data_IF_723313992093
#
_entry.id   IF_723313992093
#
_cell.length_a   1.000
_cell.length_b   1.000
_cell.length_c   1.000
_cell.angle_alpha   90.00
_cell.angle_beta   90.00
_cell.angle_gamma   90.00
#
_symmetry.space_group_name_H-M   'P 1'
#
loop_
_entity.id
_entity.type
_entity.pdbx_description
1 polymer ?
#
# COMPACT_ATOMS: atom_id res chain seq x y z
N UNK A 1 11.33 -33.05 -16.95
CA UNK A 1 9.72 -33.62 -17.30
C UNK A 1 8.25 -33.33 -16.71
N UNK A 2 7.29 -32.76 -16.92
CA UNK A 2 6.56 -31.60 -16.41
C UNK A 2 5.55 -32.03 -15.68
N UNK A 3 4.90 -31.20 -14.78
CA UNK A 3 3.99 -31.38 -13.47
C UNK A 3 2.76 -30.68 -13.89
N UNK A 4 2.39 -30.42 -14.95
CA UNK A 4 1.42 -29.78 -16.12
C UNK A 4 0.42 -30.96 -16.83
N UNK A 5 0.32 -32.25 -16.90
CA UNK A 5 -0.57 -33.21 -17.43
C UNK A 5 -1.52 -33.66 -16.27
N UNK A 6 -2.00 -33.22 -14.84
CA UNK A 6 -3.04 -34.16 -13.99
C UNK A 6 -3.96 -33.16 -14.04
N UNK A 7 -4.21 -31.89 -14.41
CA UNK A 7 -5.36 -30.87 -14.16
C UNK A 7 -6.91 -31.19 -15.18
N UNK A 8 -6.61 -31.66 -16.39
CA UNK A 8 -7.40 -31.69 -17.59
C UNK A 8 -8.36 -32.68 -17.81
N UNK A 9 -8.71 -33.17 -16.33
CA UNK A 9 -10.25 -33.67 -16.19
C UNK A 9 -11.15 -33.68 -15.39
N UNK A 10 -12.51 -32.40 -15.29
CA UNK A 10 -13.44 -32.65 -14.71
C UNK A 10 -14.20 -31.64 -14.97
N UNK A 11 -15.45 -30.95 -15.42
CA UNK A 11 -16.42 -30.59 -15.37
C UNK A 11 -16.83 -30.17 -17.13
N UNK A 12 -17.82 -30.72 -17.63
CA UNK A 12 -18.77 -30.24 -18.73
C UNK A 12 -20.28 -29.88 -18.39
N UNK A 13 -20.76 -28.43 -18.71
CA UNK A 13 -21.82 -28.47 -18.85
C UNK A 13 -22.90 -28.34 -17.42
N UNK A 14 -24.07 -27.78 -17.29
CA UNK A 14 -24.72 -27.02 -17.91
C UNK A 14 -25.93 -25.81 -17.26
N UNK A 15 -25.80 -24.66 -18.27
CA UNK A 15 -27.10 -23.81 -17.93
C UNK A 15 -28.17 -23.90 -16.93
N UNK A 16 -28.96 -22.92 -16.51
CA UNK A 16 -30.31 -22.81 -16.77
C UNK A 16 -30.34 -20.95 -16.52
N UNK A 17 -31.44 -20.17 -16.90
CA UNK A 17 -31.52 -18.69 -16.51
C UNK A 17 -32.56 -18.30 -15.85
N UNK A 18 -33.49 -17.14 -16.12
CA UNK A 18 -34.36 -16.07 -15.55
C UNK A 18 -34.24 -15.60 -14.64
N UNK A 19 -35.05 -14.37 -14.30
CA UNK A 19 -35.41 -13.09 -14.74
C UNK A 19 -34.75 -11.76 -13.94
N UNK A 20 -35.51 -10.80 -15.30
CA UNK A 20 -35.61 -9.65 -14.67
C UNK A 20 -36.87 -8.75 -14.33
N UNK A 21 -37.56 -7.84 -14.10
CA UNK A 21 -37.15 -6.47 -14.79
C UNK A 21 -37.45 -5.33 -13.93
N UNK A 22 -36.81 -4.16 -14.25
CA UNK A 22 -37.27 -2.90 -14.45
C UNK A 22 -37.89 -1.99 -13.50
N UNK A 23 -37.22 -0.69 -12.76
CA UNK A 23 -37.66 0.27 -12.73
C UNK A 23 -38.65 1.05 -12.30
N UNK A 24 -39.28 2.26 -11.47
CA UNK A 24 -38.33 3.51 -11.77
C UNK A 24 -38.00 4.65 -10.87
N UNK A 25 -37.55 5.60 -11.32
CA UNK A 25 -36.61 6.72 -10.63
C UNK A 25 -38.04 8.47 -10.69
N UNK A 26 -37.44 9.04 -9.81
CA UNK A 26 -38.22 10.02 -10.12
C UNK A 26 -36.59 11.34 -9.79
N UNK A 27 -36.53 12.51 -11.10
CA UNK A 27 -36.28 13.88 -11.10
C UNK A 27 -37.31 15.04 -11.18
N UNK A 28 -36.80 16.14 -11.09
CA UNK A 28 -36.60 17.53 -10.38
C UNK A 28 -37.45 18.32 -10.01
N UNK A 29 -36.87 19.27 -9.45
CA UNK A 29 -37.66 20.56 -9.08
C UNK A 29 -36.85 21.88 -8.74
N UNK A 30 -36.87 22.94 -9.87
CA UNK A 30 -36.08 23.90 -9.49
C UNK A 30 -36.93 24.84 -8.53
N UNK A 31 -36.81 26.27 -7.94
CA UNK A 31 -36.42 27.22 -8.86
C UNK A 31 -35.81 28.55 -7.60
N UNK A 32 -35.12 29.42 -8.25
CA UNK A 32 -35.41 30.96 -8.10
C UNK A 32 -34.70 32.18 -8.15
N UNK A 33 -34.31 33.00 -8.37
CA UNK A 33 -32.72 33.85 -8.48
C UNK A 33 -33.73 35.30 -8.05
N UNK A 34 -32.89 36.30 -7.72
CA UNK A 34 -33.18 38.02 -7.97
C UNK A 34 -31.66 38.41 -7.95
N UNK A 35 -31.15 39.05 -7.93
CA UNK A 35 -31.37 40.09 -9.22
C UNK A 35 -30.28 41.27 -8.42
N UNK A 36 -30.32 42.54 -9.38
CA UNK A 36 -29.21 43.57 -9.16
C UNK A 36 -29.26 44.95 -8.50
N UNK A 37 -29.01 45.90 -8.84
CA UNK A 37 -27.60 46.72 -9.50
C UNK A 37 -26.33 47.05 -9.06
N UNK A 38 -25.28 47.58 -10.01
CA UNK A 38 -24.13 48.57 -9.77
C UNK A 38 -24.75 49.80 -9.86
N UNK A 39 -23.88 51.09 -9.88
CA UNK A 39 -22.94 51.80 -11.20
C UNK A 39 -21.69 52.05 -10.67
N UNK A 40 -20.64 52.29 -12.23
CA UNK A 40 -19.61 52.57 -11.97
C UNK A 40 -19.26 54.36 -12.31
N UNK A 41 -18.36 55.03 -13.13
CA UNK A 41 -17.45 55.22 -12.34
C UNK A 41 -16.86 57.32 -12.46
N UNK A 42 -15.65 57.60 -12.13
CA UNK A 42 -14.68 58.28 -12.74
C UNK A 42 -13.38 57.72 -12.85
N UNK A 43 -12.28 58.30 -13.40
CA UNK A 43 -11.15 58.44 -13.22
C UNK A 43 -10.72 59.53 -14.12
N UNK A 44 -8.72 59.66 -14.15
CA UNK A 44 -7.78 59.99 -13.27
C UNK A 44 -7.55 61.25 -12.62
N UNK A 45 -6.32 61.66 -13.05
CA UNK A 45 -4.43 61.34 -12.96
C UNK A 45 -3.87 62.40 -11.69
N UNK A 46 -2.57 61.20 -11.70
CA UNK A 46 -1.15 62.40 -11.75
C UNK A 46 0.05 60.99 -12.11
N UNK A 47 1.17 61.51 -12.22
CA UNK A 47 2.37 60.53 -12.95
C UNK A 47 3.43 60.67 -11.78
N UNK A 48 3.96 59.94 -11.51
CA UNK A 48 5.68 59.87 -11.06
C UNK A 48 6.36 59.00 -10.77
N UNK A 49 7.73 58.91 -11.11
CA UNK A 49 8.22 57.31 -11.70
C UNK A 49 8.60 56.00 -11.36
N UNK A 50 8.83 55.14 -12.01
CA UNK A 50 9.30 54.00 -11.81
C UNK A 50 10.62 53.63 -10.99
N UNK A 51 10.29 53.32 -9.70
CA UNK A 51 11.73 52.59 -8.80
C UNK A 51 11.45 50.96 -9.37
N UNK A 52 12.95 50.64 -9.25
CA UNK A 52 13.31 49.35 -9.61
C UNK A 52 12.92 48.37 -9.62
N UNK A 53 12.22 47.33 -10.37
CA UNK A 53 11.85 46.09 -9.54
C UNK A 53 12.82 44.88 -8.37
N UNK A 54 12.16 45.50 -6.99
CA UNK A 54 12.69 44.90 -6.21
C UNK A 54 12.07 43.16 -6.46
N UNK A 55 13.29 42.28 -6.42
CA UNK A 55 13.22 41.24 -6.82
C UNK A 55 12.00 40.40 -6.10
N UNK A 56 11.51 40.11 -6.13
CA UNK A 56 10.34 39.37 -5.20
C UNK A 56 11.32 37.73 -5.49
N UNK A 57 11.98 38.08 -4.51
CA UNK A 57 12.45 36.37 -3.70
C UNK A 57 10.83 35.94 -3.04
N UNK A 58 10.74 34.90 -4.52
CA UNK A 58 9.29 33.90 -4.22
C UNK A 58 9.65 33.66 -2.54
N UNK A 59 8.81 33.39 -2.08
CA UNK A 59 8.42 33.01 -0.61
C UNK A 59 8.32 31.44 -0.78
N UNK A 60 8.16 30.97 -1.17
CA UNK A 60 7.67 29.53 -2.05
C UNK A 60 8.81 28.99 -2.78
N UNK A 61 9.72 29.68 -3.46
CA UNK A 61 10.59 28.65 -4.05
C UNK A 61 11.47 28.38 -3.42
N UNK A 62 11.61 28.91 -1.85
CA UNK A 62 12.54 28.38 -0.82
C UNK A 62 11.96 26.71 -0.23
N UNK A 63 10.80 26.91 -0.79
CA UNK A 63 9.98 25.24 -0.16
C UNK A 63 10.28 24.01 -1.50
N UNK A 64 11.37 24.27 -2.17
CA UNK A 64 11.96 23.44 -3.19
C UNK A 64 12.41 22.38 -1.85
N UNK A 65 11.89 21.17 -1.29
CA UNK A 65 12.26 20.40 -0.30
C UNK A 65 12.76 19.19 -1.46
N UNK A 66 14.37 19.67 -1.71
CA UNK A 66 15.38 18.43 -1.92
C UNK A 66 14.98 17.59 -1.71
N UNK A 67 14.69 16.80 -1.81
CA UNK A 67 14.81 15.41 -1.21
C UNK A 67 16.02 14.67 -1.31
N UNK A 68 15.88 13.91 0.38
CA UNK A 68 17.99 14.34 0.73
C UNK A 68 18.40 12.88 0.18
N UNK A 69 17.98 12.39 -1.03
CA UNK A 69 18.66 11.60 -1.89
C UNK A 69 18.30 11.74 -3.64
N UNK A 70 19.27 11.29 -4.42
CA UNK A 70 19.12 11.62 -5.84
C UNK A 70 18.39 10.84 -6.76
N UNK A 71 17.98 11.41 -7.84
CA UNK A 71 17.11 10.60 -8.53
C UNK A 71 16.95 9.30 -8.83
N UNK A 72 17.79 8.60 -8.78
CA UNK A 72 17.85 7.41 -8.76
C UNK A 72 17.08 6.18 -7.69
N UNK A 73 17.32 6.66 -6.22
CA UNK A 73 16.82 6.51 -5.34
C UNK A 73 15.62 6.90 -4.89
N UNK A 74 14.89 8.25 -5.34
CA UNK A 74 13.98 8.73 -5.59
C UNK A 74 13.07 7.98 -6.31
N UNK A 75 13.93 7.64 -7.54
CA UNK A 75 12.59 6.20 -8.33
C UNK A 75 12.75 5.71 -7.68
N UNK A 76 13.41 4.71 -7.11
CA UNK A 76 13.39 3.51 -6.07
C UNK A 76 12.20 3.76 -5.05
N UNK A 77 12.45 4.90 -4.20
CA UNK A 77 11.56 5.11 -3.07
C UNK A 77 10.03 5.39 -3.98
N UNK A 78 10.22 5.91 -4.93
CA UNK A 78 8.58 6.04 -5.94
C UNK A 78 7.92 4.81 -6.20
N UNK A 79 8.88 3.70 -6.53
CA UNK A 79 8.44 2.42 -6.87
C UNK A 79 7.99 1.78 -5.92
N UNK A 80 8.76 2.14 -4.98
CA UNK A 80 8.51 1.18 -3.67
C UNK A 80 6.96 1.56 -2.97
N UNK A 81 6.63 3.01 -3.12
CA UNK A 81 5.65 3.59 -2.63
C UNK A 81 3.67 2.74 -3.65
N UNK A 82 4.64 3.10 -4.70
CA UNK A 82 3.41 1.99 -5.78
C UNK A 82 3.15 0.51 -5.29
N UNK A 83 4.08 -0.17 -5.23
CA UNK A 83 4.14 -1.51 -4.68
C UNK A 83 3.09 -1.81 -3.34
N UNK A 84 3.77 -0.65 -2.15
CA UNK A 84 3.03 -0.54 -0.79
C UNK A 84 1.57 -0.55 -0.66
N UNK A 85 1.31 0.56 -1.68
CA UNK A 85 -0.23 0.68 -2.14
C UNK A 85 -0.92 -0.08 -2.91
N UNK A 86 -0.29 -0.94 -3.91
CA UNK A 86 -1.17 -1.52 -4.48
C UNK A 86 -1.52 -2.87 -3.48
N UNK A 87 -0.08 -3.53 -2.76
CA UNK A 87 -0.51 -4.92 -1.95
C UNK A 87 -1.68 -4.64 -1.46
N UNK A 88 -2.39 -3.63 -0.36
CA UNK A 88 -3.78 -3.59 0.31
C UNK A 88 -4.97 -4.07 -0.79
N UNK A 89 -5.08 -3.63 -1.80
CA UNK A 89 -5.99 -3.68 -3.46
C UNK A 89 -5.88 -5.10 -3.34
N UNK A 90 -5.07 -5.83 -3.85
CA UNK A 90 -4.53 -6.82 -3.97
C UNK A 90 -4.79 -8.26 -2.94
N UNK A 91 -4.45 -8.00 -1.75
CA UNK A 91 -4.99 -8.76 -0.99
C UNK A 91 -6.37 -8.87 -0.72
N UNK A 92 -7.05 -7.69 -0.48
CA UNK A 92 -9.21 -7.53 -0.46
C UNK A 92 -9.08 -8.58 -1.79
N UNK A 93 -8.81 -8.37 -2.71
CA UNK A 93 -9.38 -8.51 -3.58
C UNK A 93 -8.97 -10.56 -3.55
N UNK A 94 -7.66 -11.27 -3.71
CA UNK A 94 -7.89 -12.05 -3.14
C UNK A 94 -8.31 -12.83 -1.86
N UNK A 95 -8.76 -11.76 -0.64
CA UNK A 95 -9.58 -12.63 0.40
C UNK A 95 -10.60 -12.54 0.29
N UNK A 96 -11.51 -12.11 -0.69
CA UNK A 96 -12.80 -11.69 -1.44
C UNK A 96 -13.41 -12.77 -2.35
N UNK A 97 -12.10 -13.11 -2.64
CA UNK A 97 -12.16 -14.91 -3.48
C UNK A 97 -12.86 -15.85 -2.49
N UNK A 98 -11.81 -15.65 -1.90
CA UNK A 98 -11.67 -17.29 -0.06
C UNK A 98 -10.42 -17.76 -0.84
N UNK A 99 -10.21 -17.90 -2.33
CA UNK A 99 -8.94 -19.10 -2.38
C UNK A 99 -7.79 -18.25 -2.82
N UNK A 100 -7.05 -18.61 -1.23
CA UNK A 100 -5.49 -18.71 -1.13
C UNK A 100 -4.69 -19.25 -1.83
N UNK A 101 -4.44 -19.79 -2.99
CA UNK A 101 -3.76 -21.06 -3.67
C UNK A 101 -4.06 -20.96 -5.18
N UNK A 102 -2.80 -20.96 -5.84
CA UNK A 102 -3.03 -21.09 -6.98
C UNK A 102 -2.75 -19.74 -7.84
N UNK A 103 -3.07 -19.66 -9.07
CA UNK A 103 -2.52 -18.16 -10.05
C UNK A 103 -2.63 -17.07 -9.43
N UNK A 104 -3.84 -16.66 -8.91
CA UNK A 104 -3.78 -15.36 -8.39
C UNK A 104 -3.45 -14.68 -6.84
N UNK A 105 -3.37 -16.39 -6.54
CA UNK A 105 -2.40 -15.69 -5.26
C UNK A 105 -0.69 -16.46 -4.85
N UNK A 106 -0.23 -16.53 -5.98
CA UNK A 106 0.96 -16.78 -6.69
C UNK A 106 1.53 -15.14 -6.92
N UNK A 107 0.56 -14.66 -7.54
CA UNK A 107 0.77 -13.60 -8.46
C UNK A 107 0.99 -12.54 -6.85
N UNK A 108 0.08 -12.60 -6.20
CA UNK A 108 -0.36 -11.89 -4.69
C UNK A 108 1.21 -12.03 -4.06
N UNK A 109 1.72 -12.99 -4.11
CA UNK A 109 2.95 -13.55 -2.85
C UNK A 109 4.22 -12.96 -3.76
N UNK A 110 4.19 -12.96 -5.57
CA UNK A 110 5.11 -12.43 -6.36
C UNK A 110 5.27 -10.84 -6.02
N UNK A 111 4.08 -10.20 -5.95
CA UNK A 111 3.93 -8.72 -5.77
C UNK A 111 4.48 -8.46 -4.27
N UNK A 112 4.28 -9.21 -3.38
CA UNK A 112 4.74 -9.12 -2.22
C UNK A 112 6.39 -9.45 -1.71
N UNK A 113 6.67 -10.35 -2.52
CA UNK A 113 8.03 -10.45 -2.59
C UNK A 113 8.84 -9.14 -3.27
N UNK A 114 8.14 -8.68 -4.40
CA UNK A 114 9.03 -7.33 -5.01
C UNK A 114 9.19 -6.42 -4.38
N UNK A 115 8.39 -6.03 -3.39
CA UNK A 115 8.30 -4.82 -1.92
C UNK A 115 9.06 -5.12 -1.34
N UNK A 116 9.25 -6.72 -1.08
CA UNK A 116 10.64 -7.14 0.01
C UNK A 116 11.63 -7.10 -0.59
N UNK A 117 12.21 -7.14 -1.38
CA UNK A 117 13.22 -7.25 -2.29
C UNK A 117 13.59 -5.63 -2.83
N UNK A 118 13.11 -4.61 -2.89
CA UNK A 118 13.35 -3.33 -3.46
C UNK A 118 13.30 -2.65 -1.98
N UNK A 119 12.86 -2.96 -0.56
CA UNK A 119 12.93 -2.43 0.35
C UNK A 119 14.48 -2.48 0.98
N UNK A 120 15.15 -3.68 0.67
CA UNK A 120 16.17 -4.58 1.08
C UNK A 120 16.97 -3.62 0.19
N UNK A 121 16.98 -3.54 -1.15
CA UNK A 121 17.96 -2.77 -1.83
C UNK A 121 18.58 -1.68 -1.83
N UNK A 122 16.67 -0.70 -1.18
CA UNK A 122 17.23 0.72 -0.89
C UNK A 122 17.20 1.11 -0.01
N UNK A 123 17.13 0.30 1.08
CA UNK A 123 17.68 0.52 2.60
C UNK A 123 19.13 0.96 2.99
N UNK A 124 19.55 0.27 2.38
CA UNK A 124 21.24 0.81 3.07
C UNK A 124 22.00 2.17 2.44
N UNK A 125 21.03 2.79 1.61
CA UNK A 125 20.78 4.14 0.67
C UNK A 125 20.24 5.33 1.30
N UNK A 126 19.17 4.90 2.24
CA UNK A 126 18.39 5.60 3.10
C UNK A 126 19.15 5.84 4.44
N UNK A 127 17.90 7.28 4.85
CA UNK A 127 18.43 8.18 6.19
C UNK A 127 17.65 7.45 6.93
N UNK A 128 18.24 6.64 8.21
CA UNK A 128 17.68 6.47 9.67
C UNK A 128 16.27 6.54 9.95
N UNK A 129 15.79 7.59 9.28
CA UNK A 129 14.43 8.09 10.13
C UNK A 129 13.51 7.83 8.65
N UNK A 130 13.86 7.43 7.47
CA UNK A 130 12.79 6.89 6.16
C UNK A 130 12.10 6.06 7.10
N UNK A 131 10.91 6.38 6.48
CA UNK A 131 9.54 5.41 6.84
C UNK A 131 9.60 4.16 6.25
N UNK A 132 10.23 3.67 5.09
CA UNK A 132 10.75 2.56 4.49
C UNK A 132 11.60 1.84 5.51
N UNK A 133 12.05 2.40 6.64
CA UNK A 133 12.85 1.31 7.51
C UNK A 133 12.15 0.64 8.28
N UNK A 134 11.24 1.08 8.75
CA UNK A 134 10.07 0.24 9.52
C UNK A 134 8.90 -0.25 9.22
N UNK A 135 9.04 -0.09 7.77
CA UNK A 135 7.47 -0.58 7.07
C UNK A 135 7.82 -1.72 6.75
N UNK A 136 6.69 -2.80 6.84
CA UNK A 136 6.49 -4.10 6.98
C UNK A 136 5.26 -4.24 5.89
N UNK A 137 4.74 -3.75 5.25
CA UNK A 137 3.44 -4.32 4.39
C UNK A 137 3.51 -5.66 3.67
N UNK A 138 4.97 -5.86 3.04
CA UNK A 138 5.06 -6.58 2.26
C UNK A 138 4.85 -8.02 3.06
N UNK A 139 5.68 -8.19 3.88
CA UNK A 139 5.91 -9.39 4.71
C UNK A 139 4.83 -9.72 5.92
N UNK A 140 4.11 -8.35 6.27
CA UNK A 140 2.60 -8.67 6.97
C UNK A 140 1.73 -9.24 6.02
N UNK A 141 1.39 -8.91 4.53
CA UNK A 141 0.49 -9.54 3.69
C UNK A 141 0.79 -11.12 3.53
N UNK A 142 2.61 -11.39 2.92
CA UNK A 142 2.30 -12.60 2.75
C UNK A 142 2.82 -13.80 3.84
N UNK A 143 2.92 -13.26 5.61
CA UNK A 143 2.60 -14.04 6.50
C UNK A 143 0.92 -14.06 6.72
N UNK A 144 0.07 -13.00 6.03
CA UNK A 144 -1.55 -13.87 6.30
C UNK A 144 -1.66 -14.21 5.56
N UNK A 145 -1.24 -14.78 4.45
CA UNK A 145 -1.70 -15.71 3.44
C UNK A 145 -1.16 -16.86 3.44
N UNK A 146 0.10 -16.99 4.19
CA UNK A 146 0.56 -18.36 4.47
C UNK A 146 -0.55 -18.36 6.29
N UNK A 147 -0.38 -17.75 6.61
CA UNK A 147 -1.59 -18.03 7.32
C UNK A 147 -2.95 -18.31 7.17
N UNK A 148 -3.55 -18.11 5.84
CA UNK A 148 -4.64 -18.36 5.42
C UNK A 148 -4.68 -19.80 4.55
N UNK A 149 -3.45 -19.99 3.93
CA UNK A 149 -3.08 -21.45 3.58
C UNK A 149 -2.81 -22.39 5.18
N UNK A 150 -3.02 -21.99 6.00
CA UNK A 150 -2.73 -23.11 7.62
C UNK A 150 -1.20 -23.33 7.28
N UNK A 151 -0.36 -22.55 6.92
CA UNK A 151 1.00 -22.58 7.34
C UNK A 151 1.72 -21.55 8.05
N UNK A 152 1.44 -22.32 9.40
CA UNK A 152 1.50 -21.13 11.03
C UNK A 152 3.36 -21.39 10.77
N UNK A 153 3.70 -22.13 10.28
CA UNK A 153 5.61 -21.84 10.46
C UNK A 153 6.20 -20.93 9.99
N UNK A 154 5.44 -21.21 8.47
CA UNK A 154 6.17 -20.17 7.49
C UNK A 154 5.42 -18.87 7.52
N UNK A 155 4.32 -18.73 8.27
CA UNK A 155 3.97 -17.08 8.63
C UNK A 155 4.14 -16.63 9.94
N UNK A 156 5.40 -17.58 10.70
CA UNK A 156 6.02 -17.37 11.94
C UNK A 156 7.54 -16.45 11.33
N UNK A 157 7.50 -17.52 10.66
CA UNK A 157 8.64 -17.18 9.70
C UNK A 157 9.25 -15.86 8.78
N UNK A 158 8.11 -15.66 8.24
CA UNK A 158 8.08 -14.50 7.43
C UNK A 158 8.08 -13.35 8.38
N UNK A 159 7.28 -13.36 9.43
CA UNK A 159 7.68 -12.50 10.50
C UNK A 159 9.05 -12.12 11.26
N UNK A 160 9.41 -13.67 11.37
CA UNK A 160 10.94 -13.14 12.16
C UNK A 160 11.80 -12.67 10.60
N UNK A 161 11.48 -12.68 9.59
CA UNK A 161 12.41 -12.07 8.66
C UNK A 161 12.41 -10.84 8.35
N UNK A 162 11.26 -10.35 8.19
CA UNK A 162 10.51 -8.83 8.65
C UNK A 162 11.66 -8.26 10.06
N UNK A 163 11.70 -9.06 10.88
CA UNK A 163 12.22 -8.21 12.52
C UNK A 163 13.56 -8.42 12.19
N UNK A 164 14.32 -9.27 11.58
CA UNK A 164 15.93 -9.15 10.92
C UNK A 164 16.11 -8.59 9.95
N UNK A 165 15.17 -8.00 9.05
CA UNK A 165 15.55 -6.59 7.68
C UNK A 165 14.93 -5.56 8.78
N UNK A 166 15.20 -5.18 9.99
CA UNK A 166 14.23 -4.04 10.60
C UNK A 166 12.54 -3.74 10.26
N UNK A 167 11.88 -4.59 9.29
CA UNK A 167 10.83 -4.19 9.44
C UNK A 167 9.74 -4.52 10.99
N UNK A 168 9.45 -3.72 11.77
CA UNK A 168 9.41 -4.06 13.18
C UNK A 168 7.65 -3.48 12.90
N UNK A 169 6.72 -2.64 11.77
CA UNK A 169 5.65 -2.27 12.04
C UNK A 169 5.09 -3.04 10.68
N UNK A 170 3.91 -3.29 11.33
CA UNK A 170 2.90 -4.27 11.11
C UNK A 170 1.36 -3.64 10.63
N UNK A 171 1.91 -1.92 11.51
CA UNK A 171 0.29 -1.48 11.69
C UNK A 171 -0.66 -1.84 12.69
N UNK A 172 0.06 -2.99 13.82
CA UNK A 172 -0.46 -3.64 15.06
C UNK A 172 0.29 -2.49 15.90
N UNK A 173 -0.15 -2.46 17.24
CA UNK A 173 0.23 -1.94 18.44
C UNK A 173 1.66 -2.89 18.89
N UNK A 174 1.55 -4.50 18.63
CA UNK A 174 2.49 -4.88 18.75
C UNK A 174 3.58 -5.55 17.63
N UNK A 175 2.96 -5.30 16.51
CA UNK A 175 3.86 -5.30 15.20
C UNK A 175 4.10 -6.20 14.69
N UNK A 176 5.44 -6.66 14.15
CA UNK A 176 5.56 -8.16 13.41
C UNK A 176 6.13 -9.15 14.61
N UNK A 177 6.28 -8.70 15.40
CA UNK A 177 6.95 -9.59 17.09
C UNK A 177 5.29 -9.66 17.40
N UNK A 178 4.51 -9.27 17.61
CA UNK A 178 2.89 -10.11 17.84
C UNK A 178 2.49 -10.56 17.04
N UNK A 179 2.78 -10.32 15.78
CA UNK A 179 2.32 -11.61 15.06
C UNK A 179 2.91 -12.80 14.82
N UNK A 180 4.09 -13.26 14.98
CA UNK A 180 4.99 -13.85 15.23
C UNK A 180 4.16 -14.77 16.30
N UNK A 181 3.85 -14.11 17.33
CA UNK A 181 4.03 -14.83 18.43
C UNK A 181 2.07 -15.35 18.21
N UNK A 182 1.26 -14.71 17.44
CA UNK A 182 0.00 -14.69 17.38
C UNK A 182 0.24 -16.61 15.96
N UNK A 183 1.44 -16.07 15.65
CA UNK A 183 1.13 -17.35 14.42
C UNK A 183 1.70 -19.22 15.29
N UNK A 184 2.69 -18.82 16.00
CA UNK A 184 3.44 -19.72 16.88
C UNK A 184 2.48 -20.69 17.64
N UNK A 185 1.66 -19.54 18.29
CA UNK A 185 0.02 -20.16 19.45
C UNK A 185 -0.86 -20.50 18.68
N UNK A 186 -1.16 -19.88 17.42
CA UNK A 186 -1.91 -20.82 16.64
C UNK A 186 -1.85 -22.11 15.74
N UNK A 187 -0.59 -22.08 15.75
CA UNK A 187 -0.13 -23.78 14.92
C UNK A 187 0.53 -24.88 16.52
N UNK A 188 0.37 -23.85 17.27
CA UNK A 188 1.26 -24.45 18.45
C UNK A 188 2.70 -24.92 18.44
N UNK A 189 3.23 -24.31 17.52
CA UNK A 189 4.63 -24.26 17.47
C UNK A 189 5.03 -23.91 18.51
N UNK A 190 6.53 -24.29 18.87
CA UNK A 190 7.81 -23.97 19.87
C UNK A 190 8.62 -22.83 19.30
N UNK A 191 8.68 -21.66 19.55
CA UNK A 191 9.89 -20.58 19.33
C UNK A 191 11.16 -21.43 19.14
N UNK A 192 11.56 -20.57 18.23
CA UNK A 192 13.11 -20.94 17.68
C UNK A 192 14.19 -20.23 19.28
N UNK A 193 15.15 -20.39 19.24
CA UNK A 193 15.85 -19.37 20.20
C UNK A 193 16.12 -18.46 20.24
N UNK A 194 16.47 -17.88 18.60
CA UNK A 194 16.23 -16.78 17.57
C UNK A 194 14.47 -15.67 17.74
N UNK A 195 13.63 -16.65 17.67
CA UNK A 195 12.43 -15.90 17.90
C UNK A 195 12.27 -15.37 19.39
N UNK A 196 12.73 -16.26 20.08
CA UNK A 196 12.71 -15.72 21.91
C UNK A 196 13.25 -14.07 21.83
N UNK A 197 14.45 -13.83 20.83
CA UNK A 197 15.26 -12.28 21.66
C UNK A 197 14.06 -11.37 20.70
N UNK A 198 13.23 -11.62 20.21
CA UNK A 198 12.21 -10.68 19.94
C UNK A 198 11.32 -10.53 20.50
N UNK A 199 10.40 -11.75 20.99
CA UNK A 199 9.27 -11.97 21.49
C UNK A 199 9.23 -11.47 22.74
N UNK A 200 10.52 -11.42 23.51
CA UNK A 200 10.80 -10.97 24.87
C UNK A 200 10.89 -9.09 24.61
N UNK A 201 10.50 -8.58 23.78
CA UNK A 201 10.98 -7.16 23.61
C UNK A 201 9.44 -6.53 22.99
N UNK A 202 8.25 -7.29 23.27
CA UNK A 202 7.23 -6.67 22.60
C UNK A 202 6.25 -6.18 23.75
#
# INVERSE_FOLDING_TARGET
MSFLQSIKKMFTGPENPDAPPETPQPEPVEEKATEEPAPEPPVPPESTPEAPAETTSDPFAALNQQTPYGEEIMEQRSRYSLLVTQIPKAYNALRSSGVFEGPAADEFLLLCNQAISLRRDILPQLEKGDWIFTHGEGYKRLAMVLEKRGDFQGAAEMCLLALRDGATSDGSQSGMAGRMARMLKKGKIPPTPEMKTYLGKA
#
